data_IF_562195496698
#
_entry.id   IF_562195496698
#
_cell.length_a   1.000
_cell.length_b   1.000
_cell.length_c   1.000
_cell.angle_alpha   90.00
_cell.angle_beta   90.00
_cell.angle_gamma   90.00
#
_symmetry.space_group_name_H-M   'P 1'
#
loop_
_entity.id
_entity.type
_entity.pdbx_description
1 polymer ?
#
# COMPACT_ATOMS: atom_id res chain seq x y z
N UNK A 1 -1.63 0.32 10.17
CA UNK A 1 -1.53 1.74 9.36
C UNK A 1 -2.01 2.84 10.69
N UNK A 2 -0.93 3.91 11.10
CA UNK A 2 -1.33 5.36 12.05
C UNK A 2 -2.96 5.74 11.63
N UNK A 3 -3.00 5.96 10.54
CA UNK A 3 -3.89 6.65 9.93
C UNK A 3 -5.01 6.11 9.44
N UNK A 4 -6.48 6.29 9.72
CA UNK A 4 -7.48 5.68 9.19
C UNK A 4 -7.86 6.27 7.53
N UNK A 5 -8.37 5.93 6.53
CA UNK A 5 -8.83 6.02 5.28
C UNK A 5 -9.81 6.77 5.57
N UNK A 6 -10.13 7.88 4.43
CA UNK A 6 -11.24 9.06 4.23
C UNK A 6 -12.50 7.81 4.09
N UNK A 7 -13.68 8.20 4.45
CA UNK A 7 -15.14 7.90 3.93
C UNK A 7 -15.17 6.45 4.81
N UNK A 8 -14.67 5.93 5.78
CA UNK A 8 -15.48 5.33 6.69
C UNK A 8 -15.82 3.68 6.18
N UNK A 9 -16.81 3.81 6.83
CA UNK A 9 -17.78 2.24 6.32
C UNK A 9 -18.29 2.50 5.16
N UNK A 10 -18.55 3.35 4.64
CA UNK A 10 -19.05 3.17 2.69
C UNK A 10 -17.76 3.08 2.09
N UNK A 11 -16.62 3.48 2.15
CA UNK A 11 -15.22 3.00 1.60
C UNK A 11 -15.20 1.39 2.15
N UNK A 12 -15.01 1.13 3.59
CA UNK A 12 -15.18 0.49 3.65
C UNK A 12 -15.96 -1.18 2.58
N UNK A 13 -16.90 -0.66 2.86
CA UNK A 13 -17.85 -1.80 1.94
C UNK A 13 -17.87 -1.39 0.16
N UNK A 14 -17.62 -0.35 -0.20
CA UNK A 14 -17.43 -0.19 -1.51
C UNK A 14 -16.34 -0.68 -2.52
N UNK A 15 -15.12 -0.71 -1.57
CA UNK A 15 -14.00 -1.69 -2.18
C UNK A 15 -13.65 -2.70 -2.08
N UNK A 16 -13.22 -3.50 -3.18
CA UNK A 16 -12.74 -5.11 -2.43
C UNK A 16 -11.46 -5.08 -2.36
N UNK A 17 -10.74 -4.51 -2.34
CA UNK A 17 -8.80 -4.66 -2.14
C UNK A 17 -8.47 -3.14 -1.54
N UNK A 18 -7.91 -2.98 -0.19
CA UNK A 18 -7.60 -1.85 0.35
C UNK A 18 -6.05 -2.15 0.42
N UNK A 19 -4.90 -1.17 -0.37
CA UNK A 19 -3.89 -1.35 -0.40
C UNK A 19 -3.06 0.30 0.69
N UNK A 20 -2.52 0.14 2.28
CA UNK A 20 -2.27 1.08 2.48
C UNK A 20 -0.79 1.49 1.78
N UNK A 21 -0.39 2.80 1.54
CA UNK A 21 0.54 3.02 1.07
C UNK A 21 1.58 4.11 2.21
N UNK A 22 3.11 3.45 2.26
CA UNK A 22 3.98 4.23 2.93
C UNK A 22 5.37 4.96 2.03
N UNK A 23 5.54 5.94 2.77
CA UNK A 23 6.62 6.54 2.22
C UNK A 23 7.90 6.16 2.97
N UNK A 24 8.96 5.91 2.60
CA UNK A 24 10.27 5.86 3.00
C UNK A 24 10.88 7.09 2.80
N UNK A 25 12.33 6.84 2.93
CA UNK A 25 13.45 8.01 2.55
C UNK A 25 13.48 7.64 0.90
N UNK A 26 14.06 8.64 0.77
CA UNK A 26 13.95 8.56 -1.11
C UNK A 26 12.82 8.31 -1.91
N UNK A 27 13.23 7.39 -3.15
CA UNK A 27 12.48 7.49 -3.30
C UNK A 27 11.81 5.80 -3.38
N UNK A 28 12.22 4.99 -2.37
CA UNK A 28 11.24 3.57 -1.59
C UNK A 28 10.00 4.10 -0.75
N UNK A 29 8.83 3.13 -1.32
CA UNK A 29 7.41 2.87 -0.86
C UNK A 29 7.44 1.70 -0.36
N UNK A 30 6.12 1.36 0.75
CA UNK A 30 5.66 0.51 0.84
C UNK A 30 4.41 0.43 0.53
N UNK A 31 4.05 -0.88 -0.45
CA UNK A 31 2.09 -1.30 -0.32
C UNK A 31 1.99 -2.28 0.23
N UNK A 32 1.38 -2.06 1.56
CA UNK A 32 0.55 -3.23 2.65
C UNK A 32 -1.00 -3.11 1.92
N UNK A 33 -1.44 -4.15 1.87
CA UNK A 33 -2.42 -5.40 2.12
C UNK A 33 -3.41 -5.07 3.29
N UNK A 34 -4.30 -4.21 3.37
CA UNK A 34 -5.12 -4.46 5.00
C UNK A 34 -6.60 -4.63 4.62
N UNK A 35 -6.96 -4.96 3.57
CA UNK A 35 -8.19 -5.49 3.11
C UNK A 35 -8.25 -6.19 1.92
N UNK A 36 -8.37 -7.47 1.77
CA UNK A 36 -8.94 -7.95 0.80
C UNK A 36 -10.08 -9.41 1.17
N UNK A 37 -10.62 -10.11 0.16
CA UNK A 37 -11.44 -11.02 0.68
C UNK A 37 -10.48 -12.56 0.06
N UNK A 38 -9.25 -12.10 -0.59
CA UNK A 38 -8.50 -13.42 -1.14
C UNK A 38 -6.90 -12.99 -0.68
N UNK A 39 -6.58 -12.33 -0.38
CA UNK A 39 -5.32 -11.86 -0.38
C UNK A 39 -4.83 -11.48 1.00
N UNK A 40 -3.53 -12.62 1.79
CA UNK A 40 -3.65 -12.34 2.94
C UNK A 40 -3.11 -11.00 3.33
N UNK A 41 -2.63 -9.82 4.40
CA UNK A 41 -1.66 -8.93 4.56
C UNK A 41 -0.32 -9.36 4.37
N UNK A 42 0.18 -8.28 3.44
CA UNK A 42 1.13 -8.76 2.76
C UNK A 42 1.67 -7.10 2.30
N UNK A 43 3.07 -7.23 2.41
CA UNK A 43 4.20 -5.95 2.06
C UNK A 43 4.93 -6.28 1.17
N UNK A 44 4.71 -5.10 -0.10
CA UNK A 44 5.20 -4.87 -1.42
C UNK A 44 6.16 -4.03 -1.45
N UNK A 45 7.50 -4.07 -1.42
CA UNK A 45 8.40 -2.66 -1.69
C UNK A 45 8.52 -2.55 -3.01
N UNK A 46 8.32 -0.94 -3.24
CA UNK A 46 8.38 -0.49 -4.72
C UNK A 46 9.43 1.10 -5.02
N UNK A 47 9.65 1.52 -5.91
CA UNK A 47 10.30 3.01 -6.28
C UNK A 47 9.37 3.82 -7.00
N UNK A 48 9.71 5.26 -6.64
CA UNK A 48 9.02 5.57 -7.69
C UNK A 48 9.95 7.18 -8.13
N UNK A 49 10.14 6.80 -9.60
CA UNK A 49 11.00 7.48 -9.81
C UNK A 49 10.05 8.56 -11.30
N UNK A 50 11.09 9.18 -12.46
CA UNK A 50 10.27 10.04 -13.05
C UNK A 50 9.59 9.12 -14.22
N UNK A 51 9.97 8.38 -14.42
CA UNK A 51 9.12 7.43 -15.27
C UNK A 51 8.22 6.30 -14.24
N UNK A 52 7.81 6.74 -13.19
CA UNK A 52 6.60 5.70 -12.50
C UNK A 52 7.03 4.93 -11.65
N UNK A 53 6.31 3.68 -11.43
CA UNK A 53 6.71 2.87 -10.69
C UNK A 53 7.50 1.52 -11.21
N UNK A 54 8.44 1.30 -10.04
CA UNK A 54 9.67 0.72 -10.58
C UNK A 54 9.58 -0.77 -9.13
N UNK A 55 10.33 -1.76 -9.57
CA UNK A 55 10.35 -2.90 -8.94
C UNK A 55 11.55 -2.69 -7.59
N UNK A 56 12.17 -2.69 -6.63
CA UNK A 56 12.44 -2.55 -5.18
C UNK A 56 12.41 -3.57 -4.91
N UNK A 57 14.03 -4.43 -4.35
CA UNK A 57 14.43 -5.50 -3.58
C UNK A 57 14.00 -4.52 -2.06
N UNK A 58 12.92 -6.08 -1.21
CA UNK A 58 12.83 -6.07 0.08
C UNK A 58 13.64 -5.17 1.10
N UNK A 59 13.92 -4.20 2.00
CA UNK A 59 14.58 -4.12 3.17
C UNK A 59 14.53 -5.12 3.98
N UNK A 60 16.16 -5.75 4.26
CA UNK A 60 15.99 -6.99 5.68
C UNK A 60 15.61 -6.16 6.51
#
# INVERSE_FOLDING_TARGET
PMERAVGGNIMGHGTTHRVWLWRRKGAKRLARVVDSPRLPEAEAWFEVGEGGVYDAEPEE
#
